data_IF_809996691772
#
_entry.id   IF_809996691772
#
_cell.length_a   1.000
_cell.length_b   1.000
_cell.length_c   1.000
_cell.angle_alpha   90.00
_cell.angle_beta   90.00
_cell.angle_gamma   90.00
#
_symmetry.space_group_name_H-M   'P 1'
#
loop_
_entity.id
_entity.type
_entity.pdbx_description
1 polymer ?
#
# COMPACT_ATOMS: atom_id res chain seq x y z
N UNK A 1 -51.39 45.48 28.95
CA UNK A 1 -50.66 46.08 27.90
C UNK A 1 -49.37 45.35 29.11
N UNK A 2 -49.16 44.43 28.56
CA UNK A 2 -48.60 43.86 27.12
C UNK A 2 -47.30 44.09 26.63
N UNK A 3 -46.22 43.35 26.91
CA UNK A 3 -45.26 42.88 25.88
C UNK A 3 -43.94 42.11 26.94
N UNK A 4 -44.27 40.69 26.44
CA UNK A 4 -42.96 39.68 26.09
C UNK A 4 -42.01 40.10 25.98
N UNK A 5 -40.78 39.78 26.03
CA UNK A 5 -39.83 39.23 25.23
C UNK A 5 -38.43 38.32 25.73
N UNK A 6 -39.11 36.97 25.53
CA UNK A 6 -38.41 36.09 24.53
C UNK A 6 -36.80 36.25 25.79
N UNK A 7 -36.19 34.78 26.33
CA UNK A 7 -35.25 33.96 26.23
C UNK A 7 -34.74 33.20 24.98
N UNK A 8 -33.60 33.93 24.82
CA UNK A 8 -32.64 33.03 23.61
C UNK A 8 -31.96 32.06 24.56
N UNK A 9 -32.33 30.54 24.14
CA UNK A 9 -31.45 29.74 24.69
C UNK A 9 -31.03 29.16 23.43
N UNK A 10 -29.74 29.77 23.79
CA UNK A 10 -28.39 28.65 22.59
C UNK A 10 -28.16 27.12 22.82
N UNK A 11 -28.97 26.69 21.95
CA UNK A 11 -28.89 25.00 21.55
C UNK A 11 -27.63 25.20 20.84
N UNK A 12 -26.42 24.53 21.63
CA UNK A 12 -25.19 24.16 21.32
C UNK A 12 -25.56 22.73 21.20
N UNK A 13 -25.52 22.58 19.46
CA UNK A 13 -25.61 21.16 18.69
C UNK A 13 -24.47 20.70 18.74
N UNK A 14 -24.08 20.08 20.21
CA UNK A 14 -22.77 19.20 19.88
C UNK A 14 -23.46 18.17 19.19
N UNK A 15 -22.34 17.87 17.59
CA UNK A 15 -22.48 16.97 16.73
C UNK A 15 -21.78 15.88 17.06
N UNK A 16 -22.63 15.02 17.21
CA UNK A 16 -21.90 13.39 17.78
C UNK A 16 -21.03 13.15 16.84
N UNK A 17 -19.82 13.46 16.54
CA UNK A 17 -18.84 12.96 15.59
C UNK A 17 -19.19 11.43 15.80
N UNK A 18 -20.25 10.27 15.17
CA UNK A 18 -19.88 9.34 15.31
C UNK A 18 -18.57 8.55 15.19
N UNK A 19 -18.00 7.74 16.05
CA UNK A 19 -16.84 7.09 16.35
C UNK A 19 -16.72 6.34 15.52
N UNK A 20 -16.71 6.23 14.24
CA UNK A 20 -16.30 4.91 13.31
C UNK A 20 -15.11 4.10 13.66
N UNK A 21 -15.38 2.49 14.04
CA UNK A 21 -14.57 1.83 14.26
C UNK A 21 -13.86 1.01 13.24
N UNK A 22 -12.58 1.75 12.74
CA UNK A 22 -12.10 0.75 11.54
C UNK A 22 -11.03 -0.66 12.28
N UNK A 23 -11.86 -1.81 11.69
CA UNK A 23 -11.27 -2.67 12.02
C UNK A 23 -10.23 -3.53 10.48
N UNK A 24 -9.03 -4.05 11.25
CA UNK A 24 -8.68 -4.68 10.40
C UNK A 24 -8.74 -6.05 10.78
N UNK A 25 -9.20 -7.12 9.44
CA UNK A 25 -9.28 -8.77 9.22
C UNK A 25 -8.15 -9.74 9.26
N UNK A 26 -7.90 -10.75 9.65
CA UNK A 26 -7.25 -11.78 9.66
C UNK A 26 -6.63 -11.62 8.27
N UNK A 27 -7.35 -11.33 7.24
CA UNK A 27 -7.36 -11.61 5.42
C UNK A 27 -6.79 -10.35 5.44
N UNK A 28 -6.78 -9.16 6.29
CA UNK A 28 -5.62 -8.19 5.46
C UNK A 28 -6.32 -7.08 5.43
N UNK A 29 -7.69 -7.33 5.61
CA UNK A 29 -9.31 -6.03 4.66
C UNK A 29 -9.13 -4.78 6.05
N UNK A 30 -9.29 -3.82 5.58
CA UNK A 30 -9.63 -3.13 6.11
C UNK A 30 -11.83 -2.62 6.24
N UNK A 31 -12.13 -3.10 7.45
CA UNK A 31 -13.72 -2.45 7.20
C UNK A 31 -14.09 -1.35 8.65
N UNK A 32 -14.57 -0.09 7.83
CA UNK A 32 -15.34 0.54 8.68
C UNK A 32 -16.62 -0.32 9.20
N UNK A 33 -16.90 -0.35 10.72
CA UNK A 33 -18.09 -0.52 11.49
C UNK A 33 -18.82 0.42 11.83
N UNK A 34 -20.00 1.03 11.12
CA UNK A 34 -21.07 1.74 11.49
C UNK A 34 -21.58 0.83 12.68
N UNK A 35 -22.50 2.07 13.95
CA UNK A 35 -22.70 1.75 14.81
C UNK A 35 -24.44 1.41 14.55
N UNK A 36 -24.60 1.19 13.81
CA UNK A 36 -25.67 0.31 13.09
C UNK A 36 -26.00 -0.90 12.74
N UNK A 37 -24.51 -1.50 13.22
CA UNK A 37 -23.98 -3.12 12.74
C UNK A 37 -23.66 -3.27 11.50
N UNK A 38 -23.58 -2.28 10.11
CA UNK A 38 -23.25 -2.47 9.10
C UNK A 38 -21.62 -2.10 8.65
N UNK A 39 -21.02 -2.71 7.81
CA UNK A 39 -19.57 -2.43 7.75
C UNK A 39 -19.38 -2.15 6.10
N UNK A 40 -18.64 -1.49 5.90
CA UNK A 40 -18.01 -0.95 4.56
C UNK A 40 -16.71 -1.56 4.53
N UNK A 41 -16.19 -2.14 3.14
CA UNK A 41 -14.44 -2.47 3.21
C UNK A 41 -14.15 -1.33 2.45
N UNK A 42 -12.80 -0.93 3.19
CA UNK A 42 -12.27 0.19 3.02
C UNK A 42 -10.58 0.71 1.91
N UNK A 43 -10.31 -1.18 1.84
CA UNK A 43 -9.28 -1.50 1.53
C UNK A 43 -8.52 -2.94 2.09
N UNK A 44 -7.41 -2.71 1.68
CA UNK A 44 -6.20 -3.63 2.09
C UNK A 44 -5.80 -2.61 3.38
N UNK A 45 -5.25 -3.37 4.44
CA UNK A 45 -4.88 -2.49 5.60
C UNK A 45 -2.94 -2.36 5.10
N UNK A 46 -2.88 -1.23 4.92
CA UNK A 46 -1.29 -0.71 4.07
C UNK A 46 -0.24 -0.90 5.53
N UNK A 47 0.55 -1.45 5.78
CA UNK A 47 1.53 -1.53 6.61
C UNK A 47 2.11 0.08 6.85
N UNK A 48 1.85 0.54 8.22
CA UNK A 48 2.17 1.96 8.54
C UNK A 48 3.71 2.00 8.27
N UNK A 49 4.31 3.54 7.81
CA UNK A 49 5.37 3.76 7.13
C UNK A 49 6.86 3.58 7.98
N UNK A 50 6.29 3.17 9.19
CA UNK A 50 7.95 2.86 10.26
C UNK A 50 8.34 1.31 9.91
N UNK A 51 7.71 0.17 9.47
CA UNK A 51 7.71 -1.06 9.58
C UNK A 51 9.00 -1.57 8.63
N UNK A 52 9.23 -1.35 7.90
CA UNK A 52 9.74 -1.55 6.31
C UNK A 52 11.36 -1.61 6.92
N UNK A 53 11.72 -2.45 6.48
CA UNK A 53 13.29 -2.54 6.59
C UNK A 53 14.17 -2.11 5.09
N UNK A 54 14.88 -1.09 4.93
CA UNK A 54 15.62 -0.33 4.19
C UNK A 54 16.71 -0.80 3.89
N UNK A 55 16.81 -1.54 2.54
CA UNK A 55 18.14 -2.23 1.96
C UNK A 55 18.45 -1.47 0.27
N UNK A 56 19.29 -2.09 0.17
CA UNK A 56 19.87 -2.16 -1.70
C UNK A 56 19.44 -3.59 -2.14
N UNK A 57 18.47 -3.39 -3.60
CA UNK A 57 17.82 -4.51 -4.48
C UNK A 57 19.39 -5.27 -4.38
N UNK A 58 20.46 -4.72 -4.12
CA UNK A 58 21.38 -6.12 -4.43
C UNK A 58 21.66 -6.95 -2.88
N UNK A 59 21.58 -6.36 -1.75
CA UNK A 59 21.32 -7.11 -1.20
C UNK A 59 20.22 -8.23 -0.42
N UNK A 60 18.78 -7.54 -1.28
CA UNK A 60 17.80 -8.05 -1.44
C UNK A 60 17.65 -9.65 -2.15
N UNK A 61 18.32 -9.38 -3.19
CA UNK A 61 18.88 -10.42 -4.51
C UNK A 61 19.58 -11.82 -3.55
N UNK A 62 20.19 -11.12 -2.41
CA UNK A 62 21.46 -12.18 -2.14
C UNK A 62 20.14 -13.05 -0.99
N UNK A 63 19.06 -12.39 -0.40
CA UNK A 63 18.58 -12.76 0.65
C UNK A 63 17.74 -13.17 1.28
N UNK A 64 16.75 -12.70 -0.11
CA UNK A 64 15.08 -12.96 -0.62
C UNK A 64 14.81 -13.98 -0.30
N UNK A 65 15.53 -15.26 -0.32
CA UNK A 65 15.33 -16.52 0.12
C UNK A 65 14.91 -16.64 1.79
N UNK A 66 15.10 -16.31 2.78
CA UNK A 66 15.85 -16.23 4.15
C UNK A 66 14.09 -15.13 4.71
N UNK A 67 13.97 -13.96 3.68
CA UNK A 67 13.01 -12.95 4.14
C UNK A 67 11.63 -13.72 4.11
N UNK A 68 11.01 -14.34 3.78
CA UNK A 68 9.71 -14.65 3.95
C UNK A 68 8.96 -13.85 5.28
N UNK A 69 7.65 -13.06 4.35
CA UNK A 69 7.24 -11.98 5.37
C UNK A 69 8.02 -10.68 6.35
N UNK A 70 9.45 -10.36 5.05
CA UNK A 70 9.51 -9.29 5.70
C UNK A 70 8.86 -8.37 5.39
N UNK A 71 8.90 -7.26 5.56
CA UNK A 71 8.70 -5.31 4.96
C UNK A 71 9.43 -5.01 4.51
N UNK A 72 9.79 -4.51 3.59
CA UNK A 72 11.11 -3.92 2.91
C UNK A 72 10.72 -2.75 2.15
N UNK A 73 11.86 -1.70 1.93
CA UNK A 73 11.76 -0.38 1.11
C UNK A 73 13.24 -0.67 0.65
N UNK A 74 13.14 -0.52 -1.00
CA UNK A 74 14.06 -0.17 -1.73
C UNK A 74 13.90 0.66 -2.97
N UNK A 75 14.95 0.78 -3.20
CA UNK A 75 15.35 1.42 -4.66
C UNK A 75 15.37 0.52 -6.09
N UNK A 76 14.51 0.07 -6.97
CA UNK A 76 14.56 -0.36 -8.15
C UNK A 76 14.44 0.08 -9.50
N UNK A 77 14.74 -0.29 -10.76
CA UNK A 77 14.21 -0.63 -12.12
C UNK A 77 12.57 -1.50 -12.17
N UNK A 78 11.88 -0.78 -11.97
CA UNK A 78 10.02 -1.62 -12.11
C UNK A 78 10.21 -1.59 -13.73
N UNK A 79 10.17 -2.84 -14.53
CA UNK A 79 9.77 -2.86 -15.95
C UNK A 79 8.04 -3.89 -15.91
N UNK A 80 6.86 -3.08 -16.41
CA UNK A 80 5.66 -4.03 -16.31
C UNK A 80 5.56 -4.66 -17.70
N UNK A 81 5.25 -5.51 -17.65
CA UNK A 81 4.85 -6.60 -19.15
C UNK A 81 3.35 -7.31 -18.78
N UNK A 82 2.44 -6.46 -19.36
CA UNK A 82 1.08 -6.96 -18.81
C UNK A 82 1.02 -7.35 -17.56
N UNK A 83 0.87 -8.34 -16.78
CA UNK A 83 0.98 -9.04 -15.28
C UNK A 83 1.98 -9.13 -14.84
N UNK A 84 3.35 -9.68 -16.04
CA UNK A 84 4.17 -9.80 -14.79
C UNK A 84 5.18 -8.39 -14.84
N UNK A 85 5.72 -8.32 -13.29
CA UNK A 85 6.26 -7.11 -12.67
C UNK A 85 7.82 -7.82 -12.04
N UNK A 86 8.80 -6.82 -13.35
CA UNK A 86 10.22 -6.92 -12.35
C UNK A 86 10.74 -6.24 -11.78
N UNK A 87 11.67 -6.33 -11.40
CA UNK A 87 11.99 -5.68 -9.84
C UNK A 87 13.90 -5.82 -10.32
N UNK A 88 14.61 -4.80 -11.16
CA UNK A 88 15.91 -5.06 -11.28
C UNK A 88 16.88 -3.80 -10.48
N UNK A 89 18.08 -4.07 -10.26
CA UNK A 89 18.81 -3.00 -10.69
C UNK A 89 19.04 -1.57 -11.25
N UNK A 90 19.04 -0.47 -10.73
CA UNK A 90 18.88 0.34 -11.75
C UNK A 90 20.00 1.13 -12.15
N UNK A 91 21.09 0.38 -11.51
CA UNK A 91 22.62 0.84 -12.15
C UNK A 91 22.75 0.29 -13.20
N UNK A 92 21.96 -1.22 -13.90
CA UNK A 92 22.04 -1.96 -14.71
C UNK A 92 20.90 -2.26 -15.83
N UNK A 93 20.65 -0.98 -15.77
CA UNK A 93 19.53 -0.86 -17.07
C UNK A 93 19.72 -1.67 -18.30
N UNK A 94 18.46 -2.82 -18.52
CA UNK A 94 18.77 -3.25 -19.51
C UNK A 94 19.36 -4.63 -19.66
N UNK A 95 20.15 -4.87 -18.37
CA UNK A 95 21.32 -6.13 -18.00
C UNK A 95 21.24 -7.13 -16.73
N UNK A 96 20.86 -6.44 -16.14
CA UNK A 96 20.03 -7.32 -15.03
C UNK A 96 19.84 -8.95 -15.33
N UNK A 97 20.64 -9.64 -14.77
CA UNK A 97 20.34 -11.28 -15.53
C UNK A 97 19.66 -11.73 -14.27
N UNK A 98 19.46 -11.35 -13.05
CA UNK A 98 18.67 -11.77 -11.98
C UNK A 98 17.51 -10.75 -11.20
N UNK A 99 16.65 -10.30 -12.14
CA UNK A 99 15.52 -9.61 -11.86
C UNK A 99 14.49 -10.50 -10.60
N UNK A 100 14.02 -9.60 -9.58
CA UNK A 100 12.93 -10.20 -8.75
C UNK A 100 12.25 -10.08 -9.56
N UNK A 101 11.00 -10.95 -9.04
CA UNK A 101 9.45 -11.23 -9.51
C UNK A 101 8.67 -10.27 -8.83
N UNK A 102 7.81 -9.54 -8.85
CA UNK A 102 6.53 -8.93 -7.56
C UNK A 102 5.00 -9.11 -8.37
N UNK A 103 4.28 -8.70 -7.55
CA UNK A 103 3.04 -9.07 -7.59
C UNK A 103 1.98 -7.35 -7.18
N UNK A 104 1.26 -6.81 -7.95
CA UNK A 104 1.25 -5.54 -7.75
C UNK A 104 -0.23 -5.80 -6.79
N UNK A 105 -0.58 -6.82 -6.03
CA UNK A 105 -2.13 -7.26 -5.48
C UNK A 105 -2.46 -6.72 -4.50
N UNK A 106 -1.45 -5.73 -3.82
CA UNK A 106 -2.11 -4.83 -3.07
C UNK A 106 -1.44 -3.19 -2.92
N UNK A 107 -1.35 -3.13 -4.08
CA UNK A 107 -1.04 -1.53 -4.42
C UNK A 107 -2.32 -0.97 -4.96
N UNK A 108 -2.01 0.35 -4.25
CA UNK A 108 -3.21 1.19 -4.76
C UNK A 108 -3.87 1.12 -6.42
N UNK A 109 -4.99 1.56 -6.78
CA UNK A 109 -5.54 1.41 -7.89
C UNK A 109 -4.39 2.91 -8.94
N UNK A 110 -4.42 3.88 -8.55
CA UNK A 110 -3.37 5.03 -9.39
C UNK A 110 -1.74 4.54 -9.29
N UNK A 111 -1.43 3.40 -8.31
CA UNK A 111 -0.02 3.50 -8.50
C UNK A 111 -0.14 2.43 -9.92
N UNK A 112 -1.20 1.26 -9.61
CA UNK A 112 -1.52 0.31 -10.86
C UNK A 112 -1.40 1.05 -12.00
N UNK A 113 -2.16 1.98 -11.90
CA UNK A 113 -2.15 2.80 -13.59
C UNK A 113 -0.74 3.27 -13.93
N UNK A 114 0.00 3.90 -12.71
CA UNK A 114 0.98 4.22 -13.33
C UNK A 114 2.34 3.31 -13.52
N UNK A 115 2.40 2.00 -13.33
CA UNK A 115 3.05 0.63 -13.59
C UNK A 115 2.88 0.44 -15.18
N UNK A 116 1.64 1.04 -15.48
CA UNK A 116 0.81 0.83 -16.92
C UNK A 116 1.43 1.34 -17.92
N UNK A 117 1.43 2.49 -17.32
CA UNK A 117 1.39 3.71 -18.31
C UNK A 117 2.71 3.83 -18.71
N UNK A 118 3.94 4.32 -17.40
CA UNK A 118 5.20 5.02 -17.52
C UNK A 118 6.13 4.01 -17.28
N UNK A 119 6.02 2.38 -16.76
CA UNK A 119 6.83 1.52 -16.37
C UNK A 119 7.46 0.39 -17.62
N UNK A 120 6.39 0.66 -18.57
CA UNK A 120 6.45 -0.29 -19.59
C UNK A 120 7.83 -0.55 -20.04
N UNK A 121 8.60 0.54 -19.79
CA UNK A 121 10.00 0.09 -20.35
C UNK A 121 11.01 0.34 -19.38
N UNK A 122 10.82 0.55 -18.53
CA UNK A 122 11.97 0.43 -17.50
C UNK A 122 11.24 2.20 -16.99
N UNK A 123 10.46 1.81 -14.86
CA UNK A 123 11.02 3.61 -14.55
C UNK A 123 11.61 3.27 -13.27
N UNK A 124 12.52 4.49 -12.66
CA UNK A 124 13.11 3.79 -11.56
C UNK A 124 12.34 4.70 -10.19
N UNK A 125 11.45 3.55 -9.25
CA UNK A 125 10.83 4.17 -8.12
C UNK A 125 11.84 3.96 -6.69
N UNK A 126 11.31 3.86 -5.81
CA UNK A 126 11.57 3.41 -4.60
C UNK A 126 10.12 2.21 -4.44
N UNK A 127 10.58 1.61 -3.52
CA UNK A 127 8.95 0.23 -3.61
C UNK A 127 9.37 -0.05 -1.89
N UNK A 128 7.70 -0.18 -1.56
CA UNK A 128 7.24 -0.86 -0.60
C UNK A 128 6.89 -1.81 -0.44
N UNK A 129 7.00 -3.39 0.44
CA UNK A 129 6.81 -4.28 -0.16
C UNK A 129 6.44 -5.38 1.08
N UNK A 130 6.26 -6.75 0.92
CA UNK A 130 6.64 -7.38 1.82
C UNK A 130 7.03 -8.61 0.76
N UNK A 131 8.25 -9.20 1.57
CA UNK A 131 8.60 -10.93 0.69
C UNK A 131 8.17 -12.05 0.79
N UNK A 132 7.04 -12.22 -0.43
CA UNK A 132 6.43 -13.58 -0.15
C UNK A 132 6.41 -14.19 -1.64
N UNK A 133 5.88 -15.33 -1.54
CA UNK A 133 5.28 -16.41 -2.91
C UNK A 133 5.37 -15.33 -4.19
N UNK A 134 5.61 -15.26 -5.38
CA UNK A 134 5.71 -14.58 -6.93
C UNK A 134 5.86 -15.71 -7.73
N UNK A 135 5.13 -16.54 -8.67
CA UNK A 135 5.13 -17.36 -9.40
C UNK A 135 6.04 -18.69 -9.10
N UNK A 136 5.45 -18.94 -8.03
CA UNK A 136 6.13 -19.85 -6.85
C UNK A 136 7.76 -19.95 -6.26
N UNK A 137 8.23 -18.85 -6.91
CA UNK A 137 9.88 -18.08 -6.63
C UNK A 137 9.72 -17.05 -4.84
N UNK A 138 10.15 -16.93 -4.04
CA UNK A 138 10.55 -15.53 -3.70
C UNK A 138 10.32 -14.25 -4.71
N UNK A 139 9.59 -13.30 -3.65
CA UNK A 139 9.26 -12.14 -4.49
C UNK A 139 8.93 -11.17 -3.74
N UNK A 140 7.86 -10.71 -4.83
CA UNK A 140 7.95 -8.96 -3.78
C UNK A 140 6.14 -8.64 -3.79
N UNK A 141 5.82 -8.84 -3.01
CA UNK A 141 4.22 -8.16 -3.00
C UNK A 141 4.16 -6.99 -2.81
N UNK A 142 3.76 -5.97 -3.87
CA UNK A 142 3.97 -4.54 -3.98
C UNK A 142 2.93 -3.65 -3.25
N UNK A 143 3.18 -2.69 -1.85
CA UNK A 143 2.52 -2.01 -1.21
C UNK A 143 1.94 -0.75 -1.71
N UNK A 144 3.39 -0.01 -2.22
CA UNK A 144 3.08 1.20 -2.46
C UNK A 144 4.41 1.65 -3.10
N UNK A 145 4.27 2.07 -4.14
CA UNK A 145 5.36 2.94 -4.97
C UNK A 145 5.53 4.84 -4.77
N UNK A 146 6.55 5.17 -4.62
CA UNK A 146 7.30 6.01 -4.40
C UNK A 146 7.97 6.59 -5.75
N UNK A 147 7.50 7.61 -6.42
CA UNK A 147 7.72 7.94 -8.15
C UNK A 147 8.24 8.91 -7.77
#
# INVERSE_FOLDING_TARGET
>A
MGRALTLALALASIGWAQTQERVETTDGRVLILHGDGTYEEVGQAQPESGDYQRMGIGDLKLDIREMYGAQVEFRTEVVSFGEVITLGDPSQRFGDSSPIFATPGRLAREDRHFLIERCANGCVVTVRGEIGRVFMEPGVILHTLEH
#
